data_IF_803101591186
#
_entry.id   IF_803101591186
#
_cell.length_a   1.000
_cell.length_b   1.000
_cell.length_c   1.000
_cell.angle_alpha   90.00
_cell.angle_beta   90.00
_cell.angle_gamma   90.00
#
_symmetry.space_group_name_H-M   'P 1'
#
loop_
_entity.id
_entity.type
_entity.pdbx_description
1 polymer ?
#
# COMPACT_ATOMS: atom_id res chain seq x y z
N UNK A 1 8.62 12.45 24.36
CA UNK A 1 7.00 13.00 23.70
C UNK A 1 6.90 11.95 23.04
N UNK A 2 6.91 10.62 23.03
CA UNK A 2 6.39 9.18 22.14
C UNK A 2 4.96 9.52 21.95
N UNK A 3 4.35 9.58 23.04
CA UNK A 3 2.52 9.43 23.37
C UNK A 3 2.33 10.10 21.97
N UNK A 4 2.30 11.37 21.49
CA UNK A 4 1.84 12.50 20.92
C UNK A 4 1.74 11.99 19.73
N UNK A 5 3.07 11.34 19.21
CA UNK A 5 3.18 10.56 17.87
C UNK A 5 2.26 9.50 17.62
N UNK A 6 2.25 8.41 18.55
CA UNK A 6 1.87 7.55 18.35
C UNK A 6 0.10 7.12 18.26
N UNK A 7 -0.31 8.48 19.10
CA UNK A 7 -1.53 8.60 19.41
C UNK A 7 -2.01 9.38 18.23
N UNK A 8 -1.36 10.55 17.65
CA UNK A 8 -1.62 10.77 15.93
C UNK A 8 -1.54 10.13 14.91
N UNK A 9 -0.62 9.07 14.92
CA UNK A 9 -0.93 8.10 13.98
C UNK A 9 -1.94 7.14 14.13
N UNK A 10 -2.47 6.52 15.18
CA UNK A 10 -3.84 5.51 15.76
C UNK A 10 -4.86 6.69 15.13
N UNK A 11 -4.63 7.62 15.46
CA UNK A 11 -5.87 8.64 15.14
C UNK A 11 -6.14 9.16 13.89
N UNK A 12 -5.26 9.30 12.71
CA UNK A 12 -5.15 9.63 12.01
C UNK A 12 -5.22 7.94 10.82
N UNK A 13 -4.39 7.08 11.45
CA UNK A 13 -5.21 5.73 11.12
C UNK A 13 -6.38 5.47 10.43
N UNK A 14 -7.16 6.06 11.56
CA UNK A 14 -8.78 5.90 11.52
C UNK A 14 -9.89 6.20 10.33
N UNK A 15 -8.80 7.53 10.55
CA UNK A 15 -9.39 9.15 9.17
C UNK A 15 -9.18 7.94 8.03
N UNK A 16 -7.71 7.99 7.49
CA UNK A 16 -7.06 7.65 6.12
C UNK A 16 -7.53 6.59 5.62
N UNK A 17 -7.67 5.13 6.38
CA UNK A 17 -8.20 3.99 5.98
C UNK A 17 -10.08 4.56 5.61
N UNK A 18 -10.19 4.91 5.34
CA UNK A 18 -11.37 5.57 5.14
C UNK A 18 -11.92 6.44 4.30
N UNK A 19 -11.06 7.14 3.46
CA UNK A 19 -10.98 8.26 2.93
C UNK A 19 -10.18 8.17 1.65
N UNK A 20 -8.97 8.08 1.11
CA UNK A 20 -8.45 7.71 0.20
C UNK A 20 -6.49 6.89 0.14
N UNK A 21 -6.70 6.21 -0.22
CA UNK A 21 -5.54 5.40 -0.60
C UNK A 21 -4.14 6.09 -1.23
N UNK A 22 -4.28 6.88 -1.97
CA UNK A 22 -3.28 7.49 -2.85
C UNK A 22 -2.57 8.21 -1.79
N UNK A 23 -3.61 9.48 -0.35
CA UNK A 23 -3.19 9.60 0.39
C UNK A 23 -2.47 9.01 1.70
N UNK A 24 -2.63 7.78 2.20
CA UNK A 24 -1.93 7.26 2.70
C UNK A 24 -0.76 7.09 2.31
N UNK A 25 -0.64 6.96 0.86
CA UNK A 25 0.68 6.53 0.12
C UNK A 25 1.42 7.70 0.67
N UNK A 26 1.18 8.96 0.30
CA UNK A 26 1.68 9.83 0.10
C UNK A 26 2.34 10.71 1.99
N UNK A 27 1.28 10.50 2.59
CA UNK A 27 0.99 11.16 4.01
C UNK A 27 2.53 9.62 4.48
N UNK A 28 2.35 8.52 4.37
CA UNK A 28 2.91 7.39 5.05
C UNK A 28 4.43 7.79 4.60
N UNK A 29 4.71 8.14 3.36
CA UNK A 29 6.32 8.70 3.12
C UNK A 29 6.48 9.65 3.57
N UNK A 30 6.09 10.60 3.58
CA UNK A 30 6.18 11.93 4.27
C UNK A 30 6.17 11.61 6.06
N UNK A 31 5.58 11.10 6.24
CA UNK A 31 5.24 11.18 7.85
C UNK A 31 6.46 9.67 8.61
N UNK A 32 7.23 8.99 7.28
CA UNK A 32 7.65 7.93 7.87
C UNK A 32 6.64 6.98 8.71
N UNK A 33 5.71 6.52 7.86
CA UNK A 33 4.57 5.93 8.82
C UNK A 33 4.19 4.39 7.93
N UNK A 34 5.30 3.18 8.13
CA UNK A 34 5.08 1.84 7.09
C UNK A 34 3.70 1.34 7.21
N UNK A 35 2.65 1.30 7.99
CA UNK A 35 1.38 0.92 8.37
C UNK A 35 0.58 1.55 7.23
N UNK A 36 0.67 2.91 7.17
CA UNK A 36 -0.03 3.97 6.43
C UNK A 36 0.26 3.72 4.51
N UNK A 37 1.61 3.62 4.35
CA UNK A 37 2.02 2.91 3.14
C UNK A 37 1.69 2.18 2.52
N UNK A 38 1.66 0.63 3.90
CA UNK A 38 1.20 -0.65 3.22
C UNK A 38 -0.61 -0.74 2.69
N UNK A 39 -0.92 -0.10 3.79
CA UNK A 39 -2.29 -0.22 3.69
C UNK A 39 -3.19 1.03 2.70
N UNK A 40 -2.33 1.86 2.11
CA UNK A 40 -2.09 2.32 0.35
C UNK A 40 -2.39 1.53 -0.88
N UNK A 41 -1.00 0.76 -0.57
CA UNK A 41 -1.05 0.02 -1.11
C UNK A 41 -1.64 -1.12 -1.79
N UNK A 42 -1.97 -1.72 -0.32
CA UNK A 42 -2.95 -3.08 -0.21
C UNK A 42 -4.51 -2.11 -0.96
N UNK A 43 -5.14 -1.02 -0.40
CA UNK A 43 -6.16 -1.00 -0.92
C UNK A 43 -6.37 0.04 -2.45
N UNK A 44 -4.83 0.12 -2.93
CA UNK A 44 -4.76 0.65 -4.51
C UNK A 44 -4.73 -1.11 -5.82
N UNK A 45 -4.30 -1.91 -4.99
CA UNK A 45 -4.04 -2.90 -5.17
C UNK A 45 -5.44 -4.03 -5.20
N UNK A 46 -6.31 -3.93 -4.16
CA UNK A 46 -7.05 -4.62 -4.23
C UNK A 46 -8.22 -3.78 -5.04
N UNK A 47 -8.09 -2.92 -4.70
CA UNK A 47 -9.94 -2.26 -5.91
C UNK A 47 -9.83 -2.47 -7.44
N UNK A 48 -11.22 -2.36 -7.73
CA UNK A 48 -11.63 -2.70 -8.95
C UNK A 48 -10.77 -1.89 -10.58
N UNK A 49 -10.91 -0.41 -10.18
CA UNK A 49 -10.99 0.83 -10.49
C UNK A 49 -9.22 0.49 -10.70
N UNK A 50 -8.53 0.83 -12.06
CA UNK A 50 -6.89 1.33 -12.22
C UNK A 50 -6.55 2.46 -11.87
N UNK A 51 -5.54 2.54 -11.84
CA UNK A 51 -4.73 4.13 -10.88
C UNK A 51 -4.51 4.39 -11.96
N UNK A 52 -5.53 6.30 -11.64
CA UNK A 52 -5.30 7.20 -12.57
C UNK A 52 -4.16 7.86 -12.97
N UNK A 53 -3.65 8.05 -14.07
CA UNK A 53 -2.50 9.11 -14.29
C UNK A 53 -2.16 10.18 -13.12
N UNK A 54 -3.18 10.83 -12.82
CA UNK A 54 -3.03 11.57 -12.03
C UNK A 54 -2.67 11.24 -10.45
N UNK A 55 -3.50 9.93 -10.29
CA UNK A 55 -2.81 9.47 -8.88
C UNK A 55 -1.49 8.56 -8.87
N UNK A 56 -1.17 8.14 -10.11
CA UNK A 56 0.10 7.55 -10.43
C UNK A 56 1.43 8.98 -10.47
N UNK A 57 1.14 9.89 -10.65
CA UNK A 57 2.07 10.65 -10.78
C UNK A 57 2.25 11.31 -9.66
N UNK A 58 1.23 11.15 -8.36
CA UNK A 58 1.39 11.56 -7.16
C UNK A 58 1.85 10.27 -6.33
N UNK A 59 1.92 9.16 -6.55
CA UNK A 59 2.29 7.82 -5.67
C UNK A 59 3.69 7.83 -6.46
N UNK A 60 4.09 8.27 -7.73
CA UNK A 60 5.53 7.51 -8.28
C UNK A 60 4.96 7.04 -9.25
N UNK A 61 5.61 7.00 -10.60
CA UNK A 61 5.23 6.32 -11.78
C UNK A 61 5.85 5.00 -11.25
N UNK A 62 6.98 4.36 -10.71
CA UNK A 62 7.90 3.18 -10.48
C UNK A 62 6.46 2.37 -9.46
N UNK A 63 5.86 2.87 -8.50
CA UNK A 63 5.17 2.47 -7.84
C UNK A 63 3.86 2.15 -8.37
N UNK A 64 3.53 2.86 -9.04
CA UNK A 64 2.10 2.56 -9.89
C UNK A 64 2.23 1.64 -11.40
N UNK A 65 3.59 1.31 -11.77
CA UNK A 65 3.91 0.58 -12.51
C UNK A 65 3.99 -1.11 -11.58
N UNK A 66 4.76 -0.98 -10.18
CA UNK A 66 4.62 -2.10 -8.96
C UNK A 66 3.33 -2.49 -8.85
N UNK A 67 2.32 -1.74 -8.21
CA UNK A 67 1.16 -1.90 -8.22
C UNK A 67 0.34 -2.57 -9.56
N UNK A 68 0.56 -1.87 -10.85
CA UNK A 68 -0.06 -3.10 -12.36
C UNK A 68 0.49 -4.18 -11.79
N UNK A 69 1.85 -4.42 -12.07
CA UNK A 69 2.09 -5.69 -11.57
C UNK A 69 1.77 -6.87 -10.83
N UNK A 70 1.52 -6.38 -9.37
CA UNK A 70 0.40 -6.69 -8.25
C UNK A 70 -1.00 -7.08 -8.95
N UNK A 71 -1.33 -6.12 -9.51
CA UNK A 71 -3.23 -6.68 -9.78
C UNK A 71 -2.69 -7.75 -10.91
N UNK A 72 -2.00 -7.35 -11.98
CA UNK A 72 -2.06 -8.38 -12.69
C UNK A 72 -1.17 -9.88 -12.82
N UNK A 73 -0.48 -10.42 -11.97
CA UNK A 73 -0.09 -11.27 -10.86
C UNK A 73 -1.36 -12.00 -10.27
N UNK A 74 -1.83 -10.96 -9.44
CA UNK A 74 -3.08 -11.33 -8.64
C UNK A 74 -4.04 -12.20 -9.88
N UNK A 75 -4.64 -11.08 -10.84
CA UNK A 75 -5.56 -12.25 -12.14
C UNK A 75 -4.86 -12.81 -12.82
N UNK A 76 -3.99 -13.09 -13.09
CA UNK A 76 -3.17 -13.81 -13.70
C UNK A 76 -2.81 -15.53 -12.76
N UNK A 77 -2.92 -15.55 -11.33
CA UNK A 77 -2.94 -16.42 -10.49
C UNK A 77 -4.37 -17.43 -10.65
N UNK A 78 -5.53 -16.69 -10.41
CA UNK A 78 -6.58 -17.01 -10.88
C UNK A 78 -7.20 -17.56 -12.03
N UNK A 79 -6.88 -17.16 -13.04
CA UNK A 79 -6.61 -17.95 -14.31
C UNK A 79 -6.47 -19.28 -14.46
N UNK A 80 -5.51 -19.82 -13.86
CA UNK A 80 -4.87 -20.96 -13.26
C UNK A 80 -5.65 -21.65 -12.50
N UNK A 81 -6.89 -21.48 -11.76
CA UNK A 81 -7.59 -22.62 -10.98
C UNK A 81 -8.46 -23.06 -12.29
N UNK A 82 -8.70 -24.32 -11.72
CA UNK A 82 -9.41 -25.21 -12.41
C UNK A 82 -11.06 -25.16 -12.27
N UNK A 83 -11.47 -24.31 -11.89
CA UNK A 83 -12.92 -23.77 -11.64
C UNK A 83 -13.48 -22.63 -12.86
N UNK A 84 -12.83 -22.16 -12.92
CA UNK A 84 -13.08 -21.01 -13.64
C UNK A 84 -14.08 -19.80 -13.05
N UNK A 85 -13.95 -19.82 -12.15
CA UNK A 85 -14.07 -18.60 -11.12
C UNK A 85 -13.11 -17.90 -10.53
N UNK A 86 -12.82 -16.43 -10.54
CA UNK A 86 -12.19 -15.48 -10.41
C UNK A 86 -12.37 -15.28 -9.43
N UNK A 87 -11.78 -15.58 -8.37
CA UNK A 87 -12.17 -15.47 -6.69
C UNK A 87 -10.98 -14.33 -6.54
N UNK A 88 -11.28 -13.26 -6.13
CA UNK A 88 -10.48 -11.81 -5.73
C UNK A 88 -9.59 -12.74 -4.11
N UNK A 89 -8.18 -12.98 -4.27
CA UNK A 89 -7.70 -13.50 -3.47
C UNK A 89 -7.02 -12.02 -2.04
N UNK A 90 -7.25 -11.79 -1.00
CA UNK A 90 -6.58 -10.41 -0.45
C UNK A 90 -4.97 -10.69 -0.44
N UNK A 91 -5.26 -12.26 0.25
CA UNK A 91 -4.11 -12.61 0.18
C UNK A 91 -2.85 -12.91 -0.69
N UNK A 92 -3.33 -12.90 -2.22
CA UNK A 92 -2.50 -12.74 -2.85
C UNK A 92 -1.71 -11.33 -3.09
N UNK A 93 -2.76 -10.36 -3.06
CA UNK A 93 -2.71 -8.90 -3.14
C UNK A 93 -1.80 -8.69 -2.01
N UNK A 94 -1.86 -8.92 -0.95
CA UNK A 94 -1.13 -8.83 0.41
C UNK A 94 0.72 -9.00 -0.12
N UNK A 95 0.56 -10.84 -0.38
CA UNK A 95 1.81 -11.20 -0.81
C UNK A 95 2.55 -10.20 -1.70
N UNK A 96 1.38 -10.17 -3.05
CA UNK A 96 2.45 -9.50 -4.13
C UNK A 96 2.77 -7.86 -3.64
N UNK A 97 2.15 -6.81 -2.53
CA UNK A 97 2.08 -5.51 -2.48
C UNK A 97 3.63 -5.35 -1.24
N UNK A 98 3.62 -6.98 -0.67
CA UNK A 98 4.82 -7.08 0.34
C UNK A 98 6.24 -7.69 -0.55
N UNK A 99 6.12 -8.79 -1.44
CA UNK A 99 7.20 -8.92 -2.47
C UNK A 99 7.64 -7.25 -2.72
N UNK A 100 6.84 -6.72 -3.80
CA UNK A 100 7.24 -5.61 -4.57
C UNK A 100 7.44 -4.69 -3.90
N UNK A 101 6.83 -3.91 -2.52
CA UNK A 101 7.50 -2.84 -2.13
C UNK A 101 8.14 -2.69 -0.35
N UNK A 102 8.98 -3.99 -1.05
CA UNK A 102 9.76 -4.59 0.39
C UNK A 102 10.96 -3.71 0.69
N UNK A 103 11.77 -3.07 -0.32
CA UNK A 103 12.94 -2.10 -0.48
C UNK A 103 12.21 -0.73 0.29
N UNK A 104 11.28 -0.69 -0.10
CA UNK A 104 10.42 1.02 0.26
C UNK A 104 9.89 0.90 1.57
N UNK A 105 9.71 -0.22 2.03
CA UNK A 105 8.86 -0.14 3.57
C UNK A 105 10.54 -0.47 4.62
N UNK A 106 11.77 -1.12 4.20
CA UNK A 106 12.67 -1.16 4.51
C UNK A 106 13.37 0.43 4.91
N UNK A 107 13.47 1.48 3.72
CA UNK A 107 13.72 2.98 3.77
C UNK A 107 12.38 3.31 5.08
N UNK A 108 11.23 3.32 4.68
CA UNK A 108 10.32 4.05 6.05
C UNK A 108 10.60 3.88 7.42
N UNK A 109 11.22 1.77 7.42
CA UNK A 109 11.30 1.51 8.49
C UNK A 109 12.36 2.29 9.59
N UNK A 110 13.50 2.15 8.25
CA UNK A 110 14.66 3.02 8.95
C UNK A 110 14.70 4.44 9.46
N UNK A 111 14.13 5.33 8.47
CA UNK A 111 13.57 6.21 9.00
C UNK A 111 12.56 6.62 10.54
N UNK A 112 11.71 5.57 10.21
CA UNK A 112 11.06 5.90 11.87
C UNK A 112 11.88 5.63 12.75
N UNK A 113 12.77 4.76 12.67
CA UNK A 113 13.45 4.59 13.81
C UNK A 113 14.33 5.46 14.16
N UNK A 114 14.64 6.77 13.73
CA UNK A 114 14.82 7.89 13.99
C UNK A 114 14.04 9.25 14.79
N UNK A 115 12.21 8.60 14.83
CA UNK A 115 11.30 9.18 15.58
C UNK A 115 11.08 8.39 16.65
N UNK A 116 12.22 7.20 16.75
CA UNK A 116 11.89 6.02 18.34
C UNK A 116 13.20 6.81 19.13
N UNK A 117 14.16 6.72 18.53
CA UNK A 117 14.82 6.81 19.67
C UNK A 117 15.20 8.50 20.06
#
# INVERSE_FOLDING_TARGET
MKHIREYAVEKIAEILNSINAVECITLGREYSVEEWLRSGYMTLAARYQVVSVKDARVIGWESALLLGHVREETYASLAKSRMGRVMFSEDNVKAGVENKFEGEFQEVRKSEAAYRA
#
